data_IF_018136368298
#
_entry.id   IF_018136368298
#
_cell.length_a   1.000
_cell.length_b   1.000
_cell.length_c   1.000
_cell.angle_alpha   90.00
_cell.angle_beta   90.00
_cell.angle_gamma   90.00
#
_symmetry.space_group_name_H-M   'P 1'
#
loop_
_entity.id
_entity.type
_entity.pdbx_description
1 polymer ?
#
# COMPACT_ATOMS: atom_id res chain seq x y z
N UNK A 1 -24.43 -4.51 -1.20
CA UNK A 1 -23.19 -5.45 -1.75
C UNK A 1 -22.23 -5.61 -2.47
N UNK A 2 -21.30 -5.60 -2.05
CA UNK A 2 -19.81 -4.75 -2.12
C UNK A 2 -19.27 -5.68 -3.20
N UNK A 3 -18.80 -4.97 -4.31
CA UNK A 3 -18.22 -5.40 -5.66
C UNK A 3 -16.90 -5.47 -5.44
N UNK A 4 -16.34 -7.37 -5.21
CA UNK A 4 -15.06 -7.33 -5.10
C UNK A 4 -14.12 -6.47 -6.34
N UNK A 5 -13.14 -6.03 -5.73
CA UNK A 5 -11.90 -5.68 -6.24
C UNK A 5 -11.09 -6.81 -6.90
N UNK A 6 -10.77 -7.39 -8.46
CA UNK A 6 -10.02 -7.95 -8.49
C UNK A 6 -8.34 -7.59 -8.52
N UNK A 7 -8.05 -8.46 -7.58
CA UNK A 7 -6.44 -7.83 -7.48
C UNK A 7 -5.49 -8.96 -8.49
N UNK A 8 -4.97 -8.45 -9.27
CA UNK A 8 -3.84 -9.00 -9.72
C UNK A 8 -2.55 -10.09 -8.45
N UNK A 9 -1.83 -10.82 -9.56
CA UNK A 9 -0.66 -11.72 -8.84
C UNK A 9 0.09 -10.82 -7.96
N UNK A 10 0.31 -9.84 -9.10
CA UNK A 10 1.50 -8.77 -9.10
C UNK A 10 1.41 -7.30 -8.18
N UNK A 11 0.50 -7.89 -7.23
CA UNK A 11 -0.13 -6.67 -6.03
C UNK A 11 0.80 -6.59 -4.75
N UNK A 12 1.07 -5.17 -4.37
CA UNK A 12 1.83 -4.97 -3.09
C UNK A 12 0.79 -4.03 -2.39
N UNK A 13 0.28 -4.66 -1.33
CA UNK A 13 -0.12 -3.56 -0.66
C UNK A 13 0.63 -2.37 0.31
N UNK A 14 0.59 -1.02 0.08
CA UNK A 14 1.72 0.14 0.61
C UNK A 14 0.92 0.62 1.64
N UNK A 15 1.04 0.57 3.35
CA UNK A 15 0.21 1.61 3.69
C UNK A 15 1.27 2.75 4.60
N UNK A 16 1.02 4.16 4.00
CA UNK A 16 1.48 4.79 4.05
C UNK A 16 1.02 5.75 5.89
N UNK A 17 2.17 5.57 6.39
CA UNK A 17 1.95 6.25 7.57
C UNK A 17 2.67 7.21 8.35
N UNK A 18 2.41 8.32 9.10
CA UNK A 18 2.74 9.56 9.93
C UNK A 18 3.64 8.52 10.81
N UNK A 19 4.50 8.97 11.15
CA UNK A 19 5.58 8.62 12.37
C UNK A 19 5.02 7.81 13.20
N UNK A 20 4.02 9.30 14.00
CA UNK A 20 3.63 8.88 15.33
C UNK A 20 2.28 8.36 15.38
N UNK A 21 2.21 7.04 14.29
CA UNK A 21 0.44 6.98 13.98
C UNK A 21 0.25 5.19 13.80
N UNK A 22 1.27 4.93 14.88
CA UNK A 22 0.92 3.33 14.75
C UNK A 22 -0.46 2.83 14.92
N UNK A 23 -0.78 3.15 16.19
CA UNK A 23 -2.36 2.90 16.50
C UNK A 23 -3.49 3.08 15.33
N UNK A 24 -3.05 4.04 14.35
CA UNK A 24 -3.98 3.86 13.02
C UNK A 24 -4.30 2.56 12.11
N UNK A 25 -3.00 1.78 11.75
CA UNK A 25 -2.41 0.34 11.68
C UNK A 25 -3.53 -0.55 12.01
N UNK A 26 -3.75 -0.08 13.83
CA UNK A 26 -4.43 -0.84 14.24
C UNK A 26 -6.36 -1.03 14.21
N UNK A 27 -6.66 0.66 13.61
CA UNK A 27 -7.93 0.99 13.81
C UNK A 27 -8.39 -0.20 12.27
N UNK A 28 -9.41 -0.30 12.41
CA UNK A 28 -10.69 -0.57 11.49
C UNK A 28 -10.98 0.73 10.85
N UNK A 29 -11.02 0.29 9.28
CA UNK A 29 -11.06 -0.59 8.59
C UNK A 29 -9.57 -1.14 8.01
N UNK A 30 -8.88 -0.62 8.52
CA UNK A 30 -7.28 -0.49 7.94
C UNK A 30 -7.42 -1.83 8.58
N UNK A 31 -7.13 -2.08 9.67
CA UNK A 31 -6.65 -3.49 10.62
C UNK A 31 -7.03 -4.87 9.80
N UNK A 32 -8.53 -4.62 9.35
CA UNK A 32 -8.97 -6.41 8.88
C UNK A 32 -8.24 -6.24 7.40
N UNK A 33 -7.82 -5.25 6.71
CA UNK A 33 -7.61 -5.08 5.23
C UNK A 33 -5.83 -5.98 5.38
N UNK A 34 -5.26 -5.18 6.63
CA UNK A 34 -3.85 -5.78 7.23
C UNK A 34 -3.74 -7.38 7.36
N UNK A 35 -4.45 -7.77 8.45
CA UNK A 35 -4.70 -9.02 8.42
C UNK A 35 -5.33 -10.28 7.91
N UNK A 36 -5.94 -9.74 6.51
CA UNK A 36 -6.66 -10.13 5.39
C UNK A 36 -5.66 -10.55 4.49
N UNK A 37 -4.47 -9.47 4.10
CA UNK A 37 -3.67 -9.46 3.50
C UNK A 37 -2.07 -10.25 4.08
N UNK A 38 -2.12 -10.27 5.26
CA UNK A 38 -1.18 -10.88 6.14
C UNK A 38 -1.64 -12.33 6.13
N UNK A 39 -2.65 -12.71 6.18
CA UNK A 39 -3.31 -14.36 6.02
C UNK A 39 -3.16 -14.62 4.32
N UNK A 40 -3.57 -14.12 3.83
CA UNK A 40 -2.76 -14.29 2.03
C UNK A 40 -1.03 -14.60 1.81
N UNK A 41 -1.07 -14.69 2.79
CA UNK A 41 0.71 -14.21 2.39
C UNK A 41 1.47 -13.35 0.98
N UNK A 42 0.57 -12.20 1.26
CA UNK A 42 0.61 -11.17 -0.18
C UNK A 42 1.53 -10.71 0.35
N UNK A 43 2.26 -9.53 -0.79
CA UNK A 43 3.63 -8.57 -0.66
C UNK A 43 2.86 -7.23 0.03
N UNK A 44 3.76 -6.57 0.98
CA UNK A 44 3.11 -5.29 2.08
C UNK A 44 4.42 -4.89 2.46
N UNK A 45 4.10 -3.71 2.87
CA UNK A 45 5.19 -2.70 2.98
C UNK A 45 4.39 -1.50 3.81
N UNK A 46 5.04 -1.11 5.33
CA UNK A 46 4.64 0.53 5.60
C UNK A 46 5.71 1.51 5.09
N UNK A 47 5.18 2.28 5.11
CA UNK A 47 6.08 3.64 4.02
C UNK A 47 5.72 4.91 5.21
N UNK A 48 6.88 4.97 5.52
CA UNK A 48 6.75 6.16 6.84
C UNK A 48 8.15 7.71 6.23
N UNK A 49 8.13 8.93 6.78
CA UNK A 49 8.88 9.74 6.31
C UNK A 49 10.17 8.85 7.54
N UNK A 50 11.30 9.99 6.14
CA UNK A 50 12.35 9.65 7.58
C UNK A 50 12.67 10.41 8.43
N UNK A 51 12.09 11.53 8.47
CA UNK A 51 11.76 12.52 9.49
C UNK A 51 11.12 11.87 11.60
N UNK A 52 10.24 11.17 10.81
CA UNK A 52 9.13 10.73 11.65
C UNK A 52 8.71 9.06 11.08
N UNK A 53 10.09 8.12 11.56
CA UNK A 53 9.79 6.77 11.62
C UNK A 53 8.20 5.87 12.13
N UNK A 54 7.73 5.11 12.40
CA UNK A 54 6.94 4.39 12.83
C UNK A 54 7.78 3.55 13.76
N UNK A 55 7.88 3.37 15.03
CA UNK A 55 8.48 2.87 15.99
C UNK A 55 7.47 2.11 16.43
N UNK A 56 7.03 1.10 15.58
CA UNK A 56 6.01 -0.26 15.50
C UNK A 56 6.84 -1.32 15.40
N UNK A 57 7.44 -1.70 16.15
CA UNK A 57 8.27 -3.01 16.24
C UNK A 57 7.15 -5.04 16.66
N UNK A 58 6.22 -4.38 16.50
CA UNK A 58 5.03 -5.60 16.66
C UNK A 58 4.59 -6.23 15.13
N UNK A 59 5.10 -5.38 13.81
CA UNK A 59 4.62 -6.27 12.62
C UNK A 59 5.69 -6.72 12.30
N UNK A 60 5.32 -8.01 11.46
CA UNK A 60 5.95 -8.84 10.28
C UNK A 60 5.34 -8.09 9.58
N UNK A 61 5.89 -6.57 9.05
CA UNK A 61 5.29 -5.82 7.75
C UNK A 61 6.72 -5.23 7.67
N UNK A 62 7.39 -5.12 6.75
CA UNK A 62 8.64 -4.48 6.23
C UNK A 62 8.33 -3.42 6.56
N UNK A 63 8.95 -2.13 7.33
CA UNK A 63 8.77 -0.58 7.59
C UNK A 63 9.76 -0.36 6.21
N UNK A 64 9.61 0.94 5.68
CA UNK A 64 10.64 1.48 4.55
C UNK A 64 10.24 3.03 4.86
N UNK A 65 11.56 3.93 4.96
CA UNK A 65 11.72 5.21 5.08
C UNK A 65 11.43 5.78 3.55
N UNK A 66 11.19 7.12 3.87
CA UNK A 66 11.03 7.88 2.48
C UNK A 66 11.03 9.30 2.75
N UNK A 67 11.98 9.85 1.63
CA UNK A 67 12.07 11.48 1.28
C UNK A 67 11.00 12.37 1.63
N UNK A 68 10.72 13.57 1.95
CA UNK A 68 10.11 14.45 2.13
C UNK A 68 9.24 14.91 0.91
N UNK A 69 9.99 14.47 -0.57
CA UNK A 69 9.25 14.92 -1.82
C UNK A 69 8.26 13.78 -2.60
N UNK A 70 7.85 12.69 -1.72
CA UNK A 70 7.14 11.19 -2.00
C UNK A 70 7.67 10.04 -1.81
N UNK A 71 6.98 9.29 -1.75
CA UNK A 71 6.87 7.85 -1.19
C UNK A 71 8.00 7.21 -1.59
N UNK A 72 8.89 7.71 -3.11
CA UNK A 72 9.42 6.86 -3.88
C UNK A 72 10.83 7.64 -3.36
N UNK A 73 10.68 9.07 -3.25
CA UNK A 73 12.29 9.49 -2.92
C UNK A 73 12.83 9.22 -1.63
N UNK A 74 14.42 8.93 -2.43
CA UNK A 74 15.12 8.98 -1.16
C UNK A 74 14.94 7.50 -0.50
N UNK A 75 14.11 6.46 -1.99
CA UNK A 75 14.01 5.07 -1.30
C UNK A 75 14.60 4.17 -2.14
N UNK A 76 14.61 3.12 -1.75
CA UNK A 76 14.84 1.64 -2.67
C UNK A 76 13.14 0.92 -3.18
N UNK A 77 12.17 1.69 -2.95
CA UNK A 77 10.79 1.16 -2.74
C UNK A 77 10.74 0.37 -4.35
N UNK A 78 10.94 1.36 -5.50
CA UNK A 78 10.97 1.19 -6.95
C UNK A 78 11.42 0.14 -7.69
N UNK A 79 13.03 -0.10 -7.33
CA UNK A 79 13.83 -0.87 -7.14
C UNK A 79 13.30 -2.48 -6.53
N UNK A 80 13.05 -2.39 -5.56
CA UNK A 80 12.23 -3.71 -5.07
C UNK A 80 11.10 -4.01 -5.51
N UNK A 81 10.22 -3.29 -5.65
CA UNK A 81 8.69 -3.45 -6.15
C UNK A 81 9.17 -4.05 -7.73
N UNK A 82 9.63 -3.83 -8.37
CA UNK A 82 9.91 -4.32 -10.09
C UNK A 82 10.83 -5.45 -9.73
N UNK A 83 11.64 -5.44 -9.01
CA UNK A 83 12.56 -6.44 -8.69
C UNK A 83 11.88 -8.19 -8.13
N UNK A 84 10.45 -7.71 -7.49
CA UNK A 84 9.61 -8.82 -7.40
C UNK A 84 8.84 -9.18 -8.27
N UNK A 85 8.49 -8.24 -9.22
CA UNK A 85 7.61 -8.15 -10.33
C UNK A 85 6.10 -7.53 -9.85
N UNK A 86 6.42 -7.02 -9.00
CA UNK A 86 4.73 -5.96 -9.21
C UNK A 86 4.51 -5.50 -9.99
N UNK A 87 3.48 -4.97 -10.61
CA UNK A 87 3.07 -3.96 -11.48
C UNK A 87 1.68 -3.20 -10.97
N UNK A 88 1.33 -3.94 -9.79
CA UNK A 88 -0.22 -3.21 -9.39
C UNK A 88 0.51 -2.84 -7.92
N UNK A 89 -0.23 -1.48 -7.40
CA UNK A 89 0.12 -1.00 -5.96
C UNK A 89 -1.31 -0.82 -5.53
N UNK A 90 -1.51 -1.03 -3.81
CA UNK A 90 -3.09 -1.08 -3.42
C UNK A 90 -2.25 -0.02 -2.28
N UNK A 91 -2.70 1.45 -2.37
CA UNK A 91 -2.57 2.63 -1.49
C UNK A 91 -3.11 2.55 -0.38
N UNK A 92 -3.14 2.50 0.85
CA UNK A 92 -3.76 2.32 1.86
C UNK A 92 -2.97 3.89 2.91
N UNK A 93 -4.09 4.59 3.46
CA UNK A 93 -3.26 5.87 4.30
C UNK A 93 -3.54 5.58 5.53
N UNK A 94 -3.18 5.80 6.75
CA UNK A 94 -3.44 5.59 7.62
C UNK A 94 -3.87 7.11 8.58
N UNK A 95 -4.41 7.93 7.35
CA UNK A 95 -5.34 9.50 8.38
C UNK A 95 -4.91 10.65 7.29
N UNK A 96 -4.04 10.68 6.48
CA UNK A 96 -3.21 11.43 5.17
C UNK A 96 -4.52 10.99 3.87
N UNK A 97 -5.37 11.62 3.44
CA UNK A 97 -5.76 11.49 2.33
C UNK A 97 -5.24 12.40 0.80
N UNK A 98 -3.94 13.05 0.81
CA UNK A 98 -3.54 13.56 0.57
C UNK A 98 -2.31 13.16 0.16
N UNK A 99 -1.64 12.48 0.91
CA UNK A 99 -0.38 11.77 0.80
C UNK A 99 -0.87 10.08 -0.02
N UNK A 100 -1.82 10.09 0.30
CA UNK A 100 -2.52 8.94 -0.41
C UNK A 100 -2.89 8.93 -2.27
N UNK A 101 -2.94 10.71 -2.92
CA UNK A 101 -3.52 11.09 -3.49
C UNK A 101 -1.56 11.60 -4.05
N UNK A 102 -0.96 11.84 -3.67
CA UNK A 102 0.47 12.21 -3.95
C UNK A 102 1.23 10.98 -4.30
N UNK A 103 1.26 9.83 -3.57
CA UNK A 103 1.93 8.78 -3.67
C UNK A 103 0.89 7.80 -4.88
N UNK A 104 0.03 8.05 -4.99
CA UNK A 104 -0.87 7.28 -6.04
C UNK A 104 0.07 7.86 -7.87
N UNK A 105 -0.06 9.31 -7.74
CA UNK A 105 0.50 10.02 -8.60
C UNK A 105 1.83 9.41 -9.18
N UNK A 106 2.56 9.72 -8.14
CA UNK A 106 4.15 9.18 -8.04
C UNK A 106 4.07 7.62 -8.64
N UNK A 107 3.46 6.58 -8.12
CA UNK A 107 3.26 5.44 -8.60
C UNK A 107 2.65 5.15 -10.04
N UNK A 108 1.60 6.32 -10.36
CA UNK A 108 1.31 5.82 -11.62
C UNK A 108 2.29 6.38 -12.89
N UNK A 109 3.19 7.44 -12.56
CA UNK A 109 3.98 7.81 -13.39
C UNK A 109 4.95 7.22 -13.75
N UNK A 110 5.20 6.10 -12.36
CA UNK A 110 5.94 5.27 -12.35
C UNK A 110 5.44 3.85 -13.39
N UNK A 111 4.41 3.79 -13.76
CA UNK A 111 3.93 2.65 -14.09
C UNK A 111 3.19 1.87 -13.65
N UNK A 112 3.13 2.10 -12.51
CA UNK A 112 1.88 1.05 -11.67
C UNK A 112 1.08 1.10 -12.33
N UNK A 113 -0.22 0.30 -11.86
CA UNK A 113 -1.55 0.08 -11.78
C UNK A 113 -1.72 0.40 -10.42
N UNK A 114 -2.72 1.65 -9.94
CA UNK A 114 -2.95 2.20 -8.35
C UNK A 114 -4.26 1.65 -8.01
N UNK A 115 -4.46 1.35 -6.71
CA UNK A 115 -5.53 0.98 -6.76
C UNK A 115 -5.34 2.29 -4.95
N UNK A 116 -6.47 3.05 -4.89
CA UNK A 116 -6.45 3.61 -3.84
C UNK A 116 -7.46 3.70 -3.00
N UNK A 117 -7.09 2.88 -1.73
CA UNK A 117 -8.30 2.47 -0.49
C UNK A 117 -8.84 3.63 0.16
N UNK A 118 -9.81 3.80 0.07
CA UNK A 118 -10.57 4.96 0.28
C UNK A 118 -12.02 4.75 0.46
N UNK A 119 -12.86 5.10 1.62
CA UNK A 119 -14.08 5.05 1.67
C UNK A 119 -14.98 5.96 1.22
N UNK A 120 -15.51 5.25 -0.22
CA UNK A 120 -15.82 5.67 -1.38
C UNK A 120 -16.67 7.13 -1.48
N UNK A 121 -17.58 7.78 -0.73
CA UNK A 121 -17.70 8.71 -0.78
C UNK A 121 -16.98 10.07 0.01
N UNK A 122 -15.73 9.77 0.36
CA UNK A 122 -14.76 11.47 0.32
C UNK A 122 -14.12 11.46 -1.26
N UNK A 123 -13.97 10.31 -2.02
CA UNK A 123 -13.22 10.40 -3.29
C UNK A 123 -13.71 10.58 -4.74
N UNK A 124 -15.01 11.49 -5.07
CA UNK A 124 -14.88 11.41 -6.69
C UNK A 124 -14.10 12.11 -7.35
N UNK A 125 -13.75 13.46 -6.88
CA UNK A 125 -13.19 14.78 -7.03
C UNK A 125 -11.92 15.02 -7.09
N UNK A 126 -11.07 14.63 -5.89
CA UNK A 126 -9.66 14.81 -5.36
C UNK A 126 -9.12 13.98 -6.46
N UNK A 127 -9.62 12.31 -6.28
CA UNK A 127 -8.73 11.44 -6.90
C UNK A 127 -8.65 11.34 -8.39
N UNK A 128 -9.61 12.42 -8.92
CA UNK A 128 -9.36 12.68 -10.45
C UNK A 128 -8.16 12.63 -11.19
N UNK A 129 -7.45 13.59 -10.16
CA UNK A 129 -6.00 14.17 -10.76
C UNK A 129 -5.21 12.82 -10.59
N UNK A 130 -5.60 11.32 -9.97
CA UNK A 130 -4.30 9.90 -10.22
C UNK A 130 -5.19 9.54 -11.68
N UNK A 131 -4.69 9.99 -12.58
CA UNK A 131 -5.31 9.31 -14.31
C UNK A 131 -4.97 7.51 -13.80
N UNK A 132 -6.38 6.84 -14.23
CA UNK A 132 -6.41 5.39 -14.34
C UNK A 132 -6.38 4.47 -12.57
N UNK A 133 -6.29 5.64 -11.44
CA UNK A 133 -5.99 4.99 -10.41
C UNK A 133 -7.86 4.54 -10.30
N UNK A 134 -7.40 3.45 -9.65
CA UNK A 134 -8.99 2.65 -9.22
C UNK A 134 -8.98 3.02 -7.71
N UNK A 135 -10.30 3.20 -7.50
CA UNK A 135 -10.93 3.52 -5.70
C UNK A 135 -11.95 2.41 -5.62
N UNK A 136 -11.32 2.09 -4.35
CA UNK A 136 -11.72 0.82 -3.79
C UNK A 136 -11.59 1.56 -2.34
N UNK A 137 -13.41 0.49 -1.72
CA UNK A 137 -13.46 0.71 -0.29
C UNK A 137 -12.71 -0.40 0.48
N UNK A 138 -12.59 -0.33 1.26
CA UNK A 138 -11.78 -1.39 2.23
C UNK A 138 -12.18 -3.33 2.29
N UNK A 139 -14.08 -2.62 2.24
CA UNK A 139 -14.52 -3.97 2.37
C UNK A 139 -13.99 -4.86 0.64
N UNK A 140 -14.16 -4.08 -0.45
CA UNK A 140 -13.96 -4.47 -1.81
C UNK A 140 -12.55 -4.89 -1.94
N UNK A 141 -11.64 -4.69 -1.08
CA UNK A 141 -10.17 -4.81 -1.08
C UNK A 141 -10.63 -6.19 -0.31
N UNK A 142 -10.57 -6.07 0.61
CA UNK A 142 -10.85 -7.53 1.41
C UNK A 142 -11.07 -8.99 0.92
N UNK A 143 -12.88 -8.43 0.27
CA UNK A 143 -12.89 -9.03 -0.80
C UNK A 143 -12.20 -9.70 -2.02
N UNK A 144 -11.57 -8.86 -2.70
CA UNK A 144 -10.50 -9.25 -3.58
C UNK A 144 -9.76 -10.10 -3.35
N UNK A 145 -8.84 -9.98 -1.68
CA UNK A 145 -8.05 -10.56 -1.34
C UNK A 145 -8.16 -11.65 -1.21
N UNK A 146 -9.29 -12.18 -0.39
CA UNK A 146 -10.11 -13.97 -0.57
C UNK A 146 -9.80 -14.52 -1.85
N UNK A 147 -10.32 -13.72 -2.96
CA UNK A 147 -10.40 -14.40 -4.28
C UNK A 147 -9.10 -14.68 -5.26
N UNK A 148 -7.92 -13.86 -4.18
CA UNK A 148 -6.44 -13.86 -4.97
C UNK A 148 -5.50 -14.71 -3.94
N UNK A 149 -6.07 -15.21 -3.19
CA UNK A 149 -5.27 -16.02 -2.00
C UNK A 149 -4.89 -16.88 -2.35
N UNK A 150 -5.34 -18.04 -3.25
CA UNK A 150 -5.04 -19.22 -3.79
C UNK A 150 -3.81 -19.24 -4.97
N UNK A 151 -3.10 -18.11 -5.24
CA UNK A 151 -1.85 -17.74 -6.31
C UNK A 151 -0.90 -17.18 -5.64
N UNK A 152 0.40 -17.40 -5.46
CA UNK A 152 1.45 -17.28 -4.42
C UNK A 152 2.62 -16.59 -5.06
N UNK A 153 3.32 -15.32 -4.72
CA UNK A 153 4.45 -15.34 -4.91
C UNK A 153 5.13 -14.94 -3.88
N UNK A 154 6.37 -15.32 -2.48
CA UNK A 154 6.87 -15.10 -1.74
C UNK A 154 7.04 -13.59 -2.03
N UNK A 155 7.00 -12.39 -1.19
CA UNK A 155 8.19 -11.52 -1.24
C UNK A 155 9.42 -11.42 -0.91
N UNK A 156 10.55 -10.55 -1.76
CA UNK A 156 11.64 -10.41 -1.01
C UNK A 156 12.02 -9.43 0.42
N UNK A 157 11.73 -9.68 1.29
CA UNK A 157 11.58 -8.95 2.43
C UNK A 157 13.67 -8.62 2.80
N UNK A 158 14.64 -9.24 2.34
CA UNK A 158 15.87 -9.16 2.16
C UNK A 158 16.27 -8.08 1.74
N UNK A 159 17.03 -6.88 2.54
CA UNK A 159 17.50 -5.96 1.62
C UNK A 159 18.74 -6.29 0.33
N UNK A 160 18.42 -5.89 -0.83
CA UNK A 160 19.36 -6.41 -1.61
C UNK A 160 20.48 -5.63 -1.02
N UNK A 161 21.73 -6.69 -0.75
CA UNK A 161 23.33 -6.38 -0.39
C UNK A 161 23.74 -5.68 0.38
N UNK A 162 23.61 -6.63 1.74
CA UNK A 162 25.16 -5.92 2.60
C UNK A 162 26.08 -6.85 1.68
N UNK A 163 26.85 -6.17 1.05
CA UNK A 163 28.50 -6.20 -0.05
C UNK A 163 29.06 -5.58 1.04
#
# INVERSE_FOLDING_TARGET
MTTPVRLPQDTALLILSPGTTAQALHQEPLAAVIASWRAADMPRAILTPMQDPVSDTDADIPVMTHGAAGIFSDTDLDPRLTAAGITTVVLASAGDPARLLQGGAEAARLGYRVILMTDGDAASDAFASVADAKIASPAAITAGIALSAGRKRPWPTAPANAL
#
